data_IF_212515160633
#
_entry.id   IF_212515160633
#
_cell.length_a   1.000
_cell.length_b   1.000
_cell.length_c   1.000
_cell.angle_alpha   90.00
_cell.angle_beta   90.00
_cell.angle_gamma   90.00
#
_symmetry.space_group_name_H-M   'P 1'
#
loop_
_entity.id
_entity.type
_entity.pdbx_description
1 polymer ?
#
# COMPACT_ATOMS: atom_id res chain seq x y z
N UNK A 1 11.46 -0.82 -30.44
CA UNK A 1 10.19 -1.60 -29.79
C UNK A 1 11.28 -0.52 -28.28
N UNK A 2 10.01 -0.19 -27.53
CA UNK A 2 10.46 1.17 -26.83
C UNK A 2 11.12 0.59 -25.54
N UNK A 3 12.13 1.11 -25.14
CA UNK A 3 13.38 0.95 -23.95
C UNK A 3 12.30 1.55 -22.79
N UNK A 4 11.28 0.51 -22.42
CA UNK A 4 10.70 1.19 -21.27
C UNK A 4 11.90 1.35 -19.91
N UNK A 5 12.08 2.55 -20.17
CA UNK A 5 13.17 2.57 -18.76
C UNK A 5 12.56 2.16 -16.93
N UNK A 6 13.74 1.06 -16.90
CA UNK A 6 13.19 0.62 -15.62
C UNK A 6 13.24 1.23 -14.38
N UNK A 7 13.63 2.78 -14.80
CA UNK A 7 13.40 3.20 -13.61
C UNK A 7 12.20 4.24 -13.42
N UNK A 8 11.52 4.44 -14.42
CA UNK A 8 9.93 4.50 -14.77
C UNK A 8 8.91 3.79 -14.01
N UNK A 9 8.92 2.45 -14.79
CA UNK A 9 8.46 1.42 -13.74
C UNK A 9 8.54 0.97 -12.54
N UNK A 10 9.32 1.41 -11.82
CA UNK A 10 10.09 0.94 -10.63
C UNK A 10 9.50 2.47 -9.76
N UNK A 11 9.52 3.23 -10.28
CA UNK A 11 8.92 4.52 -9.56
C UNK A 11 7.39 4.47 -9.47
N UNK A 12 6.31 3.68 -10.99
CA UNK A 12 5.54 3.62 -10.57
C UNK A 12 4.98 2.57 -9.79
N UNK A 13 5.28 2.02 -9.96
CA UNK A 13 5.12 0.82 -8.61
C UNK A 13 5.73 0.78 -7.58
N UNK A 14 6.08 2.02 -6.99
CA UNK A 14 6.18 2.39 -5.38
C UNK A 14 4.82 3.38 -5.44
N UNK A 15 4.66 4.13 -6.48
CA UNK A 15 3.42 4.78 -6.38
C UNK A 15 2.21 4.23 -6.35
N UNK A 16 1.93 3.00 -6.89
CA UNK A 16 0.76 2.33 -6.77
C UNK A 16 0.79 1.68 -5.57
N UNK A 17 2.15 1.38 -5.55
CA UNK A 17 2.02 0.19 -3.63
C UNK A 17 1.49 1.22 -2.59
N UNK A 18 1.60 2.84 -2.75
CA UNK A 18 1.05 3.64 -1.46
C UNK A 18 0.29 4.17 -1.72
N UNK A 19 -0.53 4.28 -2.96
CA UNK A 19 -2.34 4.39 -3.06
C UNK A 19 -2.59 2.84 -2.54
N UNK A 20 -2.07 2.25 -3.27
CA UNK A 20 -3.08 0.89 -2.99
C UNK A 20 -3.74 0.93 -0.95
N UNK A 21 -1.93 1.04 -0.29
CA UNK A 21 -2.00 1.10 0.81
C UNK A 21 -2.74 1.95 1.50
N UNK A 22 -2.97 3.43 1.08
CA UNK A 22 -3.53 3.91 1.41
C UNK A 22 -5.43 4.20 1.17
N UNK A 23 -5.81 3.15 0.06
CA UNK A 23 -6.59 2.78 -0.06
C UNK A 23 -7.28 2.11 0.93
N UNK A 24 -6.77 0.56 1.23
CA UNK A 24 -6.44 0.06 2.42
C UNK A 24 -7.04 0.30 3.37
N UNK A 25 -5.89 1.69 3.97
CA UNK A 25 -6.35 2.35 5.37
C UNK A 25 -7.76 3.16 5.14
N UNK A 26 -8.09 3.77 4.31
CA UNK A 26 -9.90 4.15 4.00
C UNK A 26 -10.65 3.44 4.03
N UNK A 27 -10.48 2.20 3.36
CA UNK A 27 -11.69 1.35 3.53
C UNK A 27 -11.57 0.57 5.09
N UNK A 28 -10.00 0.30 5.45
CA UNK A 28 -10.37 -0.02 7.03
C UNK A 28 -11.06 0.79 8.07
N UNK A 29 -11.30 2.20 7.98
CA UNK A 29 -11.51 3.38 8.74
C UNK A 29 -12.92 3.25 8.37
N UNK A 30 -13.82 3.07 6.84
CA UNK A 30 -14.80 3.14 6.41
C UNK A 30 -15.43 1.69 7.27
N UNK A 31 -14.98 0.60 7.43
CA UNK A 31 -15.32 -0.88 7.95
C UNK A 31 -15.56 -0.43 9.42
N UNK A 32 -14.86 -0.04 9.76
CA UNK A 32 -14.21 0.28 11.83
C UNK A 32 -15.77 1.63 11.80
N UNK A 33 -15.95 2.57 10.78
CA UNK A 33 -17.54 2.99 10.81
C UNK A 33 -18.80 2.59 10.53
N UNK A 34 -18.65 1.33 10.51
CA UNK A 34 -19.71 0.32 9.84
C UNK A 34 -20.06 0.90 8.70
N UNK A 35 -19.60 1.62 7.78
CA UNK A 35 -20.27 2.41 6.31
C UNK A 35 -20.35 0.91 5.46
N UNK A 36 -19.21 0.42 5.22
CA UNK A 36 -18.62 -0.59 4.05
C UNK A 36 -19.40 -1.93 4.65
N UNK A 37 -19.08 -2.78 5.61
CA UNK A 37 -19.34 -3.76 6.16
C UNK A 37 -19.75 -3.76 7.54
N UNK A 38 -20.60 -3.52 7.77
CA UNK A 38 -21.70 -3.29 9.02
C UNK A 38 -21.71 -4.72 9.98
N UNK A 39 -21.72 -5.89 9.34
CA UNK A 39 -21.52 -7.46 9.94
C UNK A 39 -19.74 -7.40 10.29
N UNK A 40 -18.70 -6.69 10.27
CA UNK A 40 -17.63 -7.35 10.09
C UNK A 40 -17.38 -6.33 11.47
N UNK A 41 -16.63 -7.12 12.02
CA UNK A 41 -15.78 -7.12 13.49
C UNK A 41 -15.06 -5.58 13.53
N UNK A 42 -15.16 -4.88 14.29
CA UNK A 42 -14.39 -3.69 14.50
C UNK A 42 -12.65 -3.82 14.20
N UNK A 43 -12.32 -4.97 15.04
CA UNK A 43 -10.89 -5.24 14.87
C UNK A 43 -10.14 -5.57 13.94
N UNK A 44 -11.76 -6.26 12.70
CA UNK A 44 -10.42 -6.44 11.63
C UNK A 44 -10.67 -5.27 10.56
N UNK A 45 -11.33 -3.91 11.14
CA UNK A 45 -11.01 -2.77 10.24
C UNK A 45 -9.69 -2.43 10.99
N UNK A 46 -9.43 -2.57 11.92
CA UNK A 46 -8.50 -1.94 12.94
C UNK A 46 -7.13 -2.63 12.12
N UNK A 47 -7.03 -4.24 12.05
CA UNK A 47 -6.19 -5.38 11.46
C UNK A 47 -5.74 -4.60 9.79
N UNK A 48 -6.96 -4.03 8.87
CA UNK A 48 -6.72 -3.61 7.61
C UNK A 48 -5.95 -2.17 7.35
N UNK A 49 -6.56 -1.60 8.48
CA UNK A 49 -5.55 -0.13 8.97
C UNK A 49 -4.26 -0.36 8.93
N UNK A 50 -4.11 -1.01 9.81
CA UNK A 50 -2.64 -1.52 10.05
C UNK A 50 -1.47 -2.16 8.98
N UNK A 51 -1.97 -3.15 8.16
CA UNK A 51 -1.53 -3.23 6.96
C UNK A 51 -1.37 -2.16 6.02
N UNK A 52 -2.93 -1.30 5.64
CA UNK A 52 -2.43 -0.27 4.38
C UNK A 52 -1.57 0.73 5.39
N UNK A 53 -1.16 0.46 6.52
CA UNK A 53 0.05 1.88 6.88
C UNK A 53 1.25 1.22 6.43
N UNK A 54 1.79 -0.42 6.97
CA UNK A 54 2.91 -1.09 6.68
C UNK A 54 2.91 -1.09 5.15
N UNK A 55 2.12 -1.04 3.71
CA UNK A 55 2.07 -0.91 2.81
C UNK A 55 2.16 0.42 2.43
N UNK A 56 1.76 1.36 2.69
CA UNK A 56 1.70 2.75 2.47
C UNK A 56 3.55 3.11 3.09
N UNK A 57 4.12 2.62 4.06
CA UNK A 57 5.04 3.43 4.66
C UNK A 57 6.36 1.88 4.82
N UNK A 58 5.82 1.09 5.36
CA UNK A 58 7.46 0.27 5.26
C UNK A 58 7.50 -0.47 3.77
N UNK A 59 7.20 -1.38 3.01
CA UNK A 59 6.86 -1.73 1.55
C UNK A 59 7.99 -1.00 0.88
N UNK A 60 7.38 0.60 0.22
CA UNK A 60 8.14 1.00 -0.62
C UNK A 60 9.31 1.75 0.09
N UNK A 61 10.06 1.73 1.35
CA UNK A 61 11.44 1.82 1.02
C UNK A 61 12.14 0.65 1.42
N UNK A 62 11.80 -0.47 1.31
CA UNK A 62 12.14 -1.79 1.27
C UNK A 62 12.43 -2.02 -0.30
N UNK A 63 11.44 -1.84 -0.89
CA UNK A 63 11.29 -2.01 -2.40
C UNK A 63 12.51 -1.12 -3.45
N UNK A 64 12.30 0.19 -2.34
CA UNK A 64 13.18 1.34 -3.18
C UNK A 64 15.29 0.30 -2.63
N UNK A 65 15.01 0.25 -1.46
CA UNK A 65 16.53 -0.53 -1.14
C UNK A 65 16.70 -1.93 -1.66
N UNK A 66 15.67 -2.50 -2.26
CA UNK A 66 16.08 -3.68 -2.87
C UNK A 66 16.45 -3.68 -4.25
N UNK A 67 16.10 -2.23 -4.86
CA UNK A 67 16.30 -1.90 -6.23
C UNK A 67 17.42 -0.83 -6.31
N UNK A 68 17.52 -0.33 -5.07
CA UNK A 68 19.44 -0.13 -5.06
C UNK A 68 20.42 -1.07 -5.41
N UNK A 69 20.95 -1.32 -6.28
CA UNK A 69 22.20 -2.15 -7.14
C UNK A 69 23.10 -1.68 -6.03
N UNK A 70 23.40 -2.69 -5.42
CA UNK A 70 24.65 -3.44 -4.69
C UNK A 70 25.76 -2.13 -5.33
N UNK A 71 26.46 -1.21 -5.13
CA UNK A 71 28.12 -0.90 -5.60
C UNK A 71 29.27 -1.88 -5.34
#
# INVERSE_FOLDING_TARGET
MSDRDPAAARFAAIQVTRLMGAACVIAGMLVVARRLLPELPEWAGYVLIAIGLVDTFVIPPILIRKWRSPK
#
